data_IF_503074663053
#
_entry.id   IF_503074663053
#
_cell.length_a   1.000
_cell.length_b   1.000
_cell.length_c   1.000
_cell.angle_alpha   90.00
_cell.angle_beta   90.00
_cell.angle_gamma   90.00
#
_symmetry.space_group_name_H-M   'P 1'
#
loop_
_entity.id
_entity.type
_entity.pdbx_description
1 polymer ?
#
# COMPACT_ATOMS: atom_id res chain seq x y z
N UNK A 1 -12.00 6.15 -10.04
CA UNK A 1 -13.35 6.13 -10.47
C UNK A 1 -13.43 6.51 -8.46
N UNK A 2 -14.03 7.60 -8.28
CA UNK A 2 -14.37 7.46 -6.85
C UNK A 2 -14.86 6.31 -5.93
N UNK A 3 -14.04 6.30 -5.02
CA UNK A 3 -14.91 4.94 -4.47
C UNK A 3 -15.46 5.00 -2.99
N UNK A 4 -16.46 6.82 -3.07
CA UNK A 4 -17.19 6.64 -2.48
C UNK A 4 -17.07 6.40 -1.02
N UNK A 5 -16.16 6.30 -0.58
CA UNK A 5 -15.62 6.06 1.09
C UNK A 5 -15.30 7.27 1.95
N UNK A 6 -15.37 7.33 2.96
CA UNK A 6 -14.60 8.32 4.05
C UNK A 6 -13.93 8.03 4.93
N UNK A 7 -12.68 8.20 5.11
CA UNK A 7 -11.95 7.45 5.89
C UNK A 7 -11.62 8.95 6.92
N UNK A 8 -11.73 8.31 8.23
CA UNK A 8 -11.36 9.43 9.61
C UNK A 8 -10.13 9.21 10.29
N UNK A 9 -9.64 10.23 10.47
CA UNK A 9 -7.78 10.36 11.15
C UNK A 9 -8.69 9.89 12.73
N UNK A 10 -7.53 9.81 13.38
CA UNK A 10 -7.53 10.23 15.12
C UNK A 10 -8.21 11.29 15.58
N UNK A 11 -7.91 12.70 14.55
CA UNK A 11 -8.42 14.04 14.76
C UNK A 11 -9.66 14.14 14.42
N UNK A 12 -10.26 12.81 14.06
CA UNK A 12 -11.80 13.17 13.16
C UNK A 12 -11.99 13.80 11.48
N UNK A 13 -10.58 13.99 11.15
CA UNK A 13 -10.46 14.41 9.79
C UNK A 13 -10.57 13.64 9.07
N UNK A 14 -11.92 13.80 7.89
CA UNK A 14 -12.35 13.39 6.97
C UNK A 14 -11.32 12.88 5.41
N UNK A 15 -11.74 11.95 4.99
CA UNK A 15 -10.61 11.82 3.68
C UNK A 15 -11.41 11.08 2.48
N UNK A 16 -11.48 11.01 1.16
CA UNK A 16 -11.85 10.47 0.65
C UNK A 16 -11.16 9.51 -0.38
N UNK A 17 -11.77 7.88 0.10
CA UNK A 17 -10.65 7.10 -0.73
C UNK A 17 -10.48 7.22 -2.98
N UNK A 18 -10.34 7.77 -3.31
CA UNK A 18 -9.96 7.83 -4.65
C UNK A 18 -9.12 6.95 -5.46
N UNK A 19 -9.89 5.89 -6.34
CA UNK A 19 -9.38 4.76 -7.29
C UNK A 19 -9.60 5.12 -8.23
N UNK A 20 -8.31 5.37 -8.99
CA UNK A 20 -8.68 5.23 -10.65
C UNK A 20 -7.60 3.80 -11.37
N UNK A 21 -8.29 3.40 -12.60
CA UNK A 21 -7.82 2.20 -13.13
C UNK A 21 -8.04 2.91 -14.75
N UNK A 22 -6.64 2.81 -15.28
CA UNK A 22 -6.67 3.14 -16.55
C UNK A 22 -6.23 2.26 -17.75
N UNK A 23 -7.02 2.20 -18.32
CA UNK A 23 -7.15 0.65 -19.42
C UNK A 23 -6.64 1.41 -20.83
N UNK A 24 -6.05 0.35 -21.79
CA UNK A 24 -5.76 0.47 -23.47
C UNK A 24 -4.70 0.80 -23.53
N UNK A 25 -3.42 0.92 -22.17
CA UNK A 25 -2.27 1.24 -22.49
C UNK A 25 -1.33 0.75 -23.72
N UNK A 26 -0.24 1.30 -24.63
CA UNK A 26 0.24 0.35 -25.29
C UNK A 26 1.42 0.17 -24.33
N UNK A 27 1.78 -0.95 -24.27
CA UNK A 27 3.28 -1.40 -23.95
C UNK A 27 4.14 -0.53 -24.21
N UNK A 28 5.35 -0.51 -22.94
CA UNK A 28 6.66 0.14 -22.92
C UNK A 28 6.66 1.28 -23.44
N UNK A 29 5.70 2.17 -23.13
CA UNK A 29 5.28 3.54 -23.38
C UNK A 29 5.20 4.11 -22.24
N UNK A 30 5.53 5.56 -22.04
CA UNK A 30 5.50 6.89 -20.58
C UNK A 30 4.73 7.29 -21.17
N UNK A 31 3.96 7.20 -19.92
CA UNK A 31 2.76 8.02 -19.42
C UNK A 31 2.62 9.54 -18.77
N UNK A 32 2.19 10.44 -18.94
CA UNK A 32 1.71 11.24 -17.54
C UNK A 32 0.75 11.27 -17.70
N UNK A 33 0.25 11.53 -16.23
CA UNK A 33 -0.90 12.27 -15.49
C UNK A 33 -0.81 13.01 -14.07
N UNK A 34 -1.50 13.63 -13.68
CA UNK A 34 -1.91 14.73 -13.03
C UNK A 34 -2.86 14.42 -12.49
N UNK A 35 -3.28 14.90 -11.09
CA UNK A 35 -4.21 14.83 -9.89
C UNK A 35 -4.54 16.01 -9.48
N UNK A 36 -5.42 16.34 -10.30
CA UNK A 36 -6.25 18.17 -9.63
C UNK A 36 -4.93 18.80 -10.56
N UNK A 37 -4.82 19.94 -9.40
CA UNK A 37 -4.01 20.81 -9.65
C UNK A 37 -2.45 20.48 -9.02
N UNK A 38 -1.78 19.17 -8.82
CA UNK A 38 -0.75 18.78 -8.32
C UNK A 38 0.40 19.04 -9.45
N UNK A 39 1.72 18.40 -9.07
CA UNK A 39 2.58 18.36 -10.00
C UNK A 39 2.32 17.19 -11.06
N UNK A 40 2.61 17.50 -12.87
CA UNK A 40 2.49 16.07 -13.34
C UNK A 40 3.77 15.23 -12.97
N UNK A 41 3.28 13.80 -12.94
CA UNK A 41 3.98 12.39 -12.66
C UNK A 41 3.98 12.07 -13.87
N UNK A 42 4.55 10.76 -13.94
CA UNK A 42 4.47 9.81 -15.07
C UNK A 42 4.87 8.44 -15.04
N UNK A 43 4.59 7.66 -15.55
CA UNK A 43 5.13 6.15 -15.35
C UNK A 43 5.37 5.37 -16.59
N UNK A 44 5.91 4.49 -16.59
CA UNK A 44 5.77 3.49 -18.19
C UNK A 44 5.54 2.53 -17.64
N UNK A 45 5.12 2.01 -19.20
CA UNK A 45 4.08 0.54 -19.16
C UNK A 45 5.43 -0.35 -19.17
N UNK A 46 5.20 -1.63 -18.50
CA UNK A 46 5.81 -2.68 -18.91
C UNK A 46 6.05 -2.99 -20.36
N UNK A 47 7.32 -4.09 -20.72
CA UNK A 47 7.64 -4.55 -21.75
C UNK A 47 7.41 -5.92 -22.10
N UNK A 48 7.47 -6.13 -23.10
CA UNK A 48 6.91 -7.92 -23.37
C UNK A 48 7.67 -9.00 -23.00
N UNK A 49 9.01 -8.14 -23.00
CA UNK A 49 10.02 -9.29 -22.56
C UNK A 49 10.80 -9.12 -21.43
N UNK A 50 11.94 -8.99 -21.32
CA UNK A 50 12.73 -9.56 -19.58
C UNK A 50 12.41 -8.45 -18.85
N UNK A 51 11.96 -8.26 -17.90
CA UNK A 51 11.60 -7.89 -16.53
C UNK A 51 12.19 -7.68 -15.49
N UNK A 52 12.52 -6.94 -14.51
CA UNK A 52 13.07 -6.78 -12.95
C UNK A 52 12.05 -6.46 -12.01
N UNK A 53 11.64 -7.41 -10.81
CA UNK A 53 10.72 -6.97 -10.10
C UNK A 53 11.72 -6.66 -8.85
N UNK A 54 11.34 -6.36 -7.71
CA UNK A 54 11.72 -6.06 -6.43
C UNK A 54 10.85 -7.25 -5.65
N UNK A 55 11.32 -7.83 -4.44
CA UNK A 55 10.32 -8.10 -3.40
C UNK A 55 10.82 -7.83 -2.08
N UNK A 56 9.68 -7.19 -1.52
CA UNK A 56 10.11 -6.81 -0.62
C UNK A 56 9.21 -7.20 0.81
N UNK A 57 9.51 -7.10 2.21
CA UNK A 57 8.78 -7.16 3.10
C UNK A 57 8.79 -6.09 4.32
N UNK A 58 7.70 -6.07 5.20
CA UNK A 58 7.79 -5.45 6.15
C UNK A 58 8.47 -3.84 6.07
N UNK A 59 7.90 -2.87 5.03
CA UNK A 59 8.29 -1.91 5.21
C UNK A 59 7.75 -1.05 7.18
N UNK A 60 6.59 -1.51 7.63
CA UNK A 60 6.04 -1.46 8.80
C UNK A 60 6.40 0.00 9.11
N UNK A 61 5.84 0.55 8.57
CA UNK A 61 5.75 2.13 8.35
C UNK A 61 5.43 2.42 9.95
N UNK A 62 5.80 3.18 10.83
CA UNK A 62 5.77 3.17 12.34
C UNK A 62 6.23 2.69 13.72
N UNK A 63 6.95 1.32 13.32
CA UNK A 63 7.65 0.44 13.85
C UNK A 63 8.51 0.93 14.67
N UNK A 64 9.68 1.70 14.10
CA UNK A 64 10.54 2.46 15.08
C UNK A 64 9.83 3.61 16.42
N UNK A 65 8.54 3.53 16.96
CA UNK A 65 8.42 3.87 17.92
C UNK A 65 8.56 3.29 19.42
N UNK A 66 9.56 3.28 19.83
CA UNK A 66 9.60 2.32 21.42
C UNK A 66 8.85 2.55 22.37
N UNK A 67 7.99 3.68 21.87
CA UNK A 67 6.90 3.58 23.65
C UNK A 67 5.75 2.61 22.88
N UNK A 68 5.58 2.31 23.91
CA UNK A 68 4.01 1.14 24.10
C UNK A 68 3.35 1.68 24.65
N UNK A 69 2.05 1.20 24.67
CA UNK A 69 0.97 1.66 25.07
C UNK A 69 0.35 2.65 24.87
N UNK A 70 -0.77 3.16 25.49
CA UNK A 70 -2.08 3.33 24.78
C UNK A 70 -2.10 4.83 24.21
N UNK A 71 -3.24 5.35 23.67
CA UNK A 71 -3.59 6.48 23.09
C UNK A 71 -3.21 8.16 24.07
N UNK A 72 -2.11 7.99 24.05
CA UNK A 72 -1.97 9.59 24.84
C UNK A 72 -1.14 10.37 23.62
N UNK A 73 -1.43 11.52 23.83
CA UNK A 73 -0.69 12.50 23.25
C UNK A 73 0.86 12.35 23.19
N UNK A 74 2.01 12.02 24.49
CA UNK A 74 3.17 11.49 24.22
C UNK A 74 2.96 9.83 23.01
N UNK A 75 2.16 9.23 23.09
CA UNK A 75 2.59 8.13 22.23
C UNK A 75 2.51 8.55 20.57
N UNK A 76 1.26 9.32 20.51
CA UNK A 76 1.20 10.09 18.95
C UNK A 76 2.20 10.77 18.80
N UNK A 77 3.18 11.54 19.47
CA UNK A 77 4.11 12.17 19.09
C UNK A 77 5.31 11.64 18.63
N UNK A 78 5.22 10.57 19.37
CA UNK A 78 6.56 9.63 19.64
C UNK A 78 6.09 9.08 18.01
N UNK A 79 5.01 8.84 17.45
CA UNK A 79 4.51 7.62 16.51
C UNK A 79 4.47 8.66 15.19
N UNK A 80 4.42 9.77 15.39
CA UNK A 80 4.79 10.54 14.24
C UNK A 80 5.98 10.51 14.04
N UNK A 81 7.34 10.91 14.61
CA UNK A 81 8.28 10.95 14.63
C UNK A 81 8.84 9.26 13.96
N UNK A 82 8.47 8.40 14.62
CA UNK A 82 8.58 7.31 13.90
C UNK A 82 8.35 6.87 12.56
N UNK A 83 7.35 7.44 12.11
CA UNK A 83 6.41 7.26 11.22
C UNK A 83 8.04 8.34 9.75
N UNK A 84 7.62 9.54 10.31
CA UNK A 84 8.93 10.01 9.29
C UNK A 84 10.03 9.56 9.37
N UNK A 85 10.68 8.83 10.05
CA UNK A 85 11.58 8.40 9.99
C UNK A 85 11.72 7.40 8.80
N UNK A 86 10.72 6.07 9.34
CA UNK A 86 11.00 4.81 8.52
C UNK A 86 10.59 5.55 7.03
N UNK A 87 9.59 6.38 7.05
CA UNK A 87 9.28 6.89 5.56
C UNK A 87 10.22 7.01 4.98
N UNK A 88 11.15 8.02 5.77
CA UNK A 88 12.68 8.53 5.01
C UNK A 88 13.21 7.34 4.72
N UNK A 89 13.41 6.27 4.99
CA UNK A 89 14.55 5.21 5.05
C UNK A 89 13.62 4.25 3.96
N UNK A 90 12.43 3.93 4.26
CA UNK A 90 11.39 3.34 3.33
C UNK A 90 11.71 4.16 1.58
N UNK A 91 11.82 5.10 2.02
CA UNK A 91 11.88 6.68 0.47
C UNK A 91 13.40 6.11 -0.24
N UNK A 92 14.57 6.26 0.57
CA UNK A 92 15.83 5.53 0.24
C UNK A 92 16.00 4.38 -0.16
N UNK A 93 15.54 2.76 0.36
CA UNK A 93 15.23 1.81 0.08
C UNK A 93 14.53 1.89 -1.76
N UNK A 94 13.67 2.32 -2.00
CA UNK A 94 13.03 2.70 -2.99
C UNK A 94 13.71 3.10 -4.00
N UNK A 95 14.06 4.09 -3.49
CA UNK A 95 14.84 5.02 -4.75
C UNK A 95 16.20 3.97 -5.19
N UNK A 96 16.99 3.24 -4.59
CA UNK A 96 17.55 2.02 -4.53
C UNK A 96 17.11 1.13 -5.67
N UNK A 97 16.09 0.45 -5.15
CA UNK A 97 14.79 -0.11 -6.17
C UNK A 97 15.21 0.44 -7.55
N UNK A 98 14.37 1.73 -7.36
CA UNK A 98 14.04 2.47 -9.37
C UNK A 98 15.59 2.73 -9.76
N UNK A 99 16.59 2.41 -9.07
CA UNK A 99 18.24 3.10 -9.20
C UNK A 99 18.90 1.52 -9.92
N UNK A 100 17.94 0.50 -9.97
CA UNK A 100 18.32 -0.82 -9.97
C UNK A 100 17.78 -1.34 -11.80
N UNK A 101 16.78 -0.39 -11.78
CA UNK A 101 16.19 -0.96 -13.49
C UNK A 101 15.01 -1.71 -13.11
N UNK A 102 14.54 -1.62 -11.78
CA UNK A 102 13.47 -2.35 -11.51
C UNK A 102 11.78 -1.72 -11.92
N UNK A 103 11.21 -2.64 -12.10
CA UNK A 103 9.83 -2.51 -13.85
C UNK A 103 9.00 -2.36 -12.34
N UNK A 104 8.66 -3.09 -11.64
CA UNK A 104 7.65 -2.63 -10.43
C UNK A 104 8.27 -3.74 -8.88
N UNK A 105 7.27 -3.52 -8.11
CA UNK A 105 7.76 -3.92 -6.55
C UNK A 105 6.18 -4.94 -6.13
N UNK A 106 6.95 -6.34 -5.65
CA UNK A 106 5.90 -6.68 -5.25
C UNK A 106 6.06 -6.78 -3.66
N UNK A 107 5.23 -6.52 -2.43
CA UNK A 107 5.05 -6.08 -1.03
C UNK A 107 4.92 -7.05 -0.61
N UNK A 108 5.46 -8.29 0.26
CA UNK A 108 5.10 -9.40 1.18
C UNK A 108 4.13 -9.26 2.51
N UNK A 109 3.57 -8.00 2.44
CA UNK A 109 2.83 -7.64 4.18
C UNK A 109 3.60 -6.40 4.54
N UNK A 110 2.53 -6.17 5.91
CA UNK A 110 2.88 -5.35 6.50
C UNK A 110 3.32 -4.32 6.55
N UNK A 111 2.88 -3.47 5.60
CA UNK A 111 3.21 -2.16 5.33
C UNK A 111 2.95 -0.71 6.32
N UNK A 112 2.50 -1.17 7.12
CA UNK A 112 2.32 -0.34 8.61
C UNK A 112 2.13 -1.25 9.67
N UNK A 113 2.73 -0.16 10.52
CA UNK A 113 2.85 -1.11 11.99
C UNK A 113 1.57 -1.33 12.80
N UNK A 114 0.73 -0.03 12.64
CA UNK A 114 -0.52 -0.30 13.96
C UNK A 114 -1.85 -1.55 13.12
N UNK A 115 -2.14 -2.26 14.35
CA UNK A 115 -2.64 -4.00 13.84
C UNK A 115 -4.51 -3.63 14.59
N UNK A 116 -4.31 -2.40 15.09
CA UNK A 116 -5.63 -2.34 15.82
C UNK A 116 -7.32 -2.40 14.88
N UNK A 117 -8.27 -3.42 14.69
CA UNK A 117 -9.05 -3.21 14.07
C UNK A 117 -10.25 -2.38 14.46
N UNK A 118 -10.44 -1.40 13.41
CA UNK A 118 -11.45 -0.65 13.70
C UNK A 118 -12.65 -0.48 12.73
N UNK A 119 -13.72 0.00 12.54
CA UNK A 119 -14.93 -0.03 11.94
C UNK A 119 -14.57 0.61 10.53
N UNK A 120 -14.82 -0.11 9.39
CA UNK A 120 -14.38 0.92 8.15
C UNK A 120 -14.46 2.47 7.99
N UNK A 121 -13.66 3.43 7.60
CA UNK A 121 -13.75 4.90 7.90
C UNK A 121 -13.68 5.49 8.83
N UNK A 122 -13.35 4.30 10.22
CA UNK A 122 -13.14 4.89 11.82
C UNK A 122 -11.67 4.45 12.42
N UNK A 123 -10.90 5.24 11.94
CA UNK A 123 -9.29 4.99 11.95
C UNK A 123 -9.53 5.89 13.57
N UNK A 124 -9.38 5.63 14.38
CA UNK A 124 -9.40 6.19 15.98
C UNK A 124 -7.63 5.92 16.16
N UNK A 125 -6.44 5.33 15.33
CA UNK A 125 -5.45 4.84 15.49
C UNK A 125 -4.91 5.76 14.67
N UNK A 126 -3.28 5.69 14.88
CA UNK A 126 -2.19 5.77 14.12
C UNK A 126 -2.23 5.63 12.63
N UNK A 127 -2.84 4.34 12.23
CA UNK A 127 -2.97 3.61 11.25
C UNK A 127 -3.09 4.68 9.57
N UNK A 128 -3.47 6.01 9.44
CA UNK A 128 -3.69 6.99 7.98
C UNK A 128 -2.61 7.11 7.99
N UNK A 129 -1.65 8.26 9.64
CA UNK A 129 -0.25 8.72 9.18
C UNK A 129 0.94 7.56 8.85
N UNK A 130 0.86 6.21 9.09
CA UNK A 130 1.21 5.31 8.93
C UNK A 130 1.58 4.87 7.44
N UNK A 131 0.07 4.66 6.57
CA UNK A 131 -0.53 4.84 5.32
C UNK A 131 0.18 5.61 4.66
N UNK A 132 -0.17 7.07 5.04
CA UNK A 132 0.56 8.16 4.23
C UNK A 132 1.64 8.08 4.26
N UNK A 133 2.74 8.06 5.39
CA UNK A 133 3.80 7.36 5.44
C UNK A 133 4.64 6.14 4.69
N UNK A 134 3.73 4.96 4.09
CA UNK A 134 4.18 4.66 3.43
C UNK A 134 3.92 4.99 1.84
N UNK A 135 2.84 5.52 1.68
CA UNK A 135 2.93 6.69 0.21
C UNK A 135 3.32 7.45 0.36
N UNK A 136 4.10 8.02 0.66
CA UNK A 136 4.39 9.64 0.60
C UNK A 136 5.73 9.62 -0.39
N UNK A 137 7.25 8.27 -0.54
CA UNK A 137 8.04 8.68 -1.27
C UNK A 137 7.25 8.87 -3.04
N UNK A 138 7.85 10.18 -3.44
CA UNK A 138 8.05 10.33 -4.56
C UNK A 138 7.94 9.18 -5.60
N UNK A 139 8.69 8.32 -5.47
CA UNK A 139 9.33 6.72 -6.69
C UNK A 139 7.83 6.22 -6.43
N UNK A 140 6.78 5.98 -5.90
CA UNK A 140 5.89 5.16 -6.04
C UNK A 140 4.59 6.22 -6.86
N UNK A 141 5.06 7.17 -7.10
CA UNK A 141 4.23 7.94 -8.09
C UNK A 141 4.72 7.43 -9.40
N UNK A 142 6.02 6.58 -9.54
CA UNK A 142 6.38 6.37 -11.38
C UNK A 142 6.91 4.48 -11.29
N UNK A 143 6.93 3.96 -9.82
CA UNK A 143 7.15 2.56 -9.43
C UNK A 143 6.15 2.10 -8.90
N UNK A 144 5.32 1.16 -9.73
CA UNK A 144 4.36 0.60 -9.11
C UNK A 144 4.62 -0.50 -8.13
N UNK A 145 3.09 -0.76 -7.06
CA UNK A 145 3.94 -1.80 -6.13
C UNK A 145 2.56 -2.87 -6.31
N UNK A 146 2.48 -3.66 -5.87
CA UNK A 146 1.77 -4.94 -5.76
C UNK A 146 1.53 -5.25 -4.40
N UNK A 147 0.64 -5.28 -3.24
CA UNK A 147 1.09 -5.21 -1.87
C UNK A 147 0.26 -6.97 -1.75
N UNK A 148 0.36 -7.37 -0.65
CA UNK A 148 -0.14 -8.17 -0.14
C UNK A 148 -0.83 -7.63 1.51
N UNK A 149 -1.46 -8.54 2.33
CA UNK A 149 -1.69 -8.77 3.04
C UNK A 149 -0.93 -8.91 4.11
N UNK A 150 -0.11 -8.94 5.38
CA UNK A 150 0.24 -9.02 6.21
C UNK A 150 -0.17 -9.07 7.85
N UNK A 151 0.42 -9.51 8.71
CA UNK A 151 -0.41 -9.35 9.96
C UNK A 151 -0.84 -8.60 10.29
N UNK A 152 -0.08 -7.10 10.12
CA UNK A 152 -0.09 -5.76 10.80
C UNK A 152 -1.31 -5.14 9.78
N UNK A 153 -1.72 -5.78 8.69
CA UNK A 153 -2.43 -4.74 7.55
C UNK A 153 -3.94 -5.73 7.65
N UNK A 154 -3.80 -7.44 8.08
CA UNK A 154 -4.92 -7.61 8.26
C UNK A 154 -6.54 -7.25 8.96
N UNK A 155 -5.77 -6.33 10.54
CA UNK A 155 -6.63 -6.83 11.42
C UNK A 155 -6.98 -5.31 11.04
N UNK A 156 -6.12 -4.47 9.96
CA UNK A 156 -6.82 -2.84 9.95
C UNK A 156 -7.62 -2.61 8.94
N UNK A 157 -8.70 -2.20 9.14
CA UNK A 157 -10.05 -1.87 8.33
C UNK A 157 -9.95 -1.05 7.05
N UNK A 158 -8.98 0.09 7.03
CA UNK A 158 -8.42 0.96 6.00
C UNK A 158 -7.76 0.49 4.95
N UNK A 159 -6.78 -0.72 4.93
CA UNK A 159 -6.26 -1.17 4.39
C UNK A 159 -6.65 -1.21 2.67
N UNK A 160 -8.10 -1.91 2.44
CA UNK A 160 -8.55 -2.17 1.06
C UNK A 160 -8.62 -0.78 0.20
N UNK A 161 -8.68 0.50 1.30
CA UNK A 161 -8.99 1.54 0.91
C UNK A 161 -7.74 2.57 0.24
N UNK A 162 -6.64 2.20 0.13
CA UNK A 162 -5.32 2.75 0.01
C UNK A 162 -4.89 1.84 -0.78
N UNK A 163 -5.49 0.66 -1.20
CA UNK A 163 -4.74 -0.24 -2.03
C UNK A 163 -5.69 -0.44 -3.34
N UNK A 164 -5.41 -0.29 -4.68
CA UNK A 164 -6.26 -0.60 -5.86
C UNK A 164 -5.83 -1.68 -6.58
N UNK A 165 -6.46 -3.16 -6.21
CA UNK A 165 -5.69 -4.58 -6.46
C UNK A 165 -6.34 -4.89 -7.33
N UNK A 166 -5.69 -5.30 -9.03
CA UNK A 166 -6.34 -5.92 -9.87
C UNK A 166 -6.91 -7.01 -9.50
N UNK A 167 -7.96 -7.48 -10.28
CA UNK A 167 -8.64 -9.01 -10.57
C UNK A 167 -8.64 -9.48 -8.91
N UNK A 168 -9.17 -8.67 -8.19
CA UNK A 168 -9.68 -8.85 -6.32
C UNK A 168 -10.57 -10.31 -6.78
N UNK A 169 -10.32 -10.92 -5.64
CA UNK A 169 -11.75 -12.37 -5.61
C UNK A 169 -11.82 -11.82 -4.50
N UNK A 170 -12.79 -13.03 -3.87
CA UNK A 170 -13.76 -12.98 -2.80
C UNK A 170 -12.50 -14.39 -2.13
N UNK A 171 -11.74 -14.63 -2.65
CA UNK A 171 -11.08 -15.91 -1.68
C UNK A 171 -10.26 -15.20 -0.71
N UNK A 172 -9.47 -15.77 0.06
CA UNK A 172 -8.35 -15.50 1.06
C UNK A 172 -9.31 -13.99 2.03
N UNK A 173 -10.42 -13.91 2.30
CA UNK A 173 -10.78 -12.91 2.68
C UNK A 173 -11.78 -13.20 4.41
N UNK A 174 -11.44 -14.56 4.49
CA UNK A 174 -12.11 -14.67 5.83
C UNK A 174 -11.96 -14.17 7.02
N UNK A 175 -12.68 -13.35 7.35
CA UNK A 175 -12.58 -11.97 8.57
C UNK A 175 -11.25 -11.42 8.57
N UNK A 176 -11.01 -11.40 7.14
CA UNK A 176 -9.39 -10.44 6.96
C UNK A 176 -9.96 -9.34 5.75
N UNK A 177 -8.89 -8.18 6.07
CA UNK A 177 -8.83 -7.13 5.09
C UNK A 177 -8.31 -7.80 3.74
N UNK A 178 -8.66 -7.23 2.73
CA UNK A 178 -7.65 -7.94 1.45
C UNK A 178 -8.26 -8.78 0.67
N UNK A 179 -7.59 -9.86 -0.05
CA UNK A 179 -8.23 -10.99 -0.54
C UNK A 179 -7.26 -11.46 -1.32
N UNK A 180 -7.49 -12.41 -2.08
CA UNK A 180 -6.44 -12.78 -3.21
C UNK A 180 -6.95 -12.48 -4.53
N UNK A 181 -5.88 -11.77 -5.09
CA UNK A 181 -5.84 -11.22 -6.35
C UNK A 181 -4.75 -11.80 -7.63
N UNK A 182 -4.38 -11.47 -8.55
CA UNK A 182 -3.83 -11.39 -9.44
C UNK A 182 -3.41 -10.58 -10.61
N UNK A 183 -2.60 -10.68 -11.07
CA UNK A 183 -1.94 -9.91 -12.56
C UNK A 183 -1.06 -10.23 -13.45
N UNK A 184 -0.77 -10.19 -14.47
CA UNK A 184 0.48 -10.65 -15.54
C UNK A 184 1.05 -9.55 -15.73
N UNK A 185 2.35 -9.90 -15.72
CA UNK A 185 3.51 -8.95 -16.68
C UNK A 185 3.96 -9.48 -17.63
N UNK A 186 4.25 -9.50 -18.88
CA UNK A 186 4.68 -10.03 -19.86
C UNK A 186 3.90 -11.75 -19.82
N UNK A 187 5.04 -12.53 -20.15
CA UNK A 187 4.39 -13.99 -20.30
C UNK A 187 4.10 -14.50 -18.56
N UNK A 188 4.68 -13.58 -17.48
CA UNK A 188 4.30 -14.25 -16.18
C UNK A 188 3.05 -14.22 -15.45
N UNK A 189 2.68 -15.31 -14.67
CA UNK A 189 1.25 -14.40 -14.02
C UNK A 189 1.89 -14.90 -12.60
N UNK A 190 1.59 -13.59 -11.61
CA UNK A 190 1.99 -13.47 -10.67
C UNK A 190 0.50 -13.57 -9.66
N UNK A 191 0.17 -14.59 -8.87
CA UNK A 191 -0.61 -14.88 -7.63
C UNK A 191 -0.32 -14.33 -6.31
N UNK A 192 -0.67 -13.23 -5.91
CA UNK A 192 -1.17 -12.46 -4.29
C UNK A 192 -2.10 -13.42 -3.58
N UNK A 193 -1.54 -14.22 -2.79
CA UNK A 193 -2.76 -14.86 -1.95
C UNK A 193 -2.08 -13.74 -0.33
N UNK A 194 -3.41 -13.77 0.15
CA UNK A 194 -3.84 -13.61 1.55
C UNK A 194 -3.66 -14.22 2.80
N UNK A 195 -2.57 -14.65 3.00
CA UNK A 195 -2.30 -15.81 3.64
C UNK A 195 -1.91 -15.42 5.10
N UNK A 196 -2.62 -14.24 5.57
CA UNK A 196 -3.84 -14.05 6.75
C UNK A 196 -4.71 -14.61 7.04
N UNK A 197 -5.93 -15.03 6.11
CA UNK A 197 -6.38 -16.63 6.07
C UNK A 197 -5.95 -17.61 6.23
N UNK A 198 -6.04 -18.69 6.71
CA UNK A 198 -5.46 -19.60 7.07
C UNK A 198 -6.49 -21.19 7.04
N UNK A 199 -7.44 -20.55 6.08
CA UNK A 199 -8.66 -21.54 5.52
C UNK A 199 -8.12 -22.25 4.01
N UNK A 200 -7.12 -23.27 3.78
CA UNK A 200 -7.00 -23.45 2.40
C UNK A 200 -7.53 -23.67 1.85
N UNK A 201 -9.33 -23.97 2.32
CA UNK A 201 -10.28 -24.23 1.39
C UNK A 201 -10.86 -22.70 0.70
N UNK A 202 -10.22 -21.75 1.31
CA UNK A 202 -10.47 -20.49 0.87
C UNK A 202 -9.39 -19.95 -0.20
N UNK A 203 -8.48 -20.92 -0.70
CA UNK A 203 -7.18 -20.41 -1.37
C UNK A 203 -7.63 -21.03 -2.90
#
# INVERSE_FOLDING_TARGET
TYGGFVIKDKDGNEYNSNKATISGLAAHTTYYYKVDDKEIKSFKTGNTGKFRFAFVGDPQIGSSNELKGSDTEAFYNAQSNAVANDSYNWSQTLKKIQSAGTDFIVSAGDQIQTTKKKAPGNSSTTSEIEYAGYLSPDTLASLPVATTVGNHDADNANYQYHFNVPNLSNLGDNGKVGGDYYFTYGDVLFMMLNTQDTNSAEH
#
